data_IF_327388999505
#
_entry.id   IF_327388999505
#
_cell.length_a   1.000
_cell.length_b   1.000
_cell.length_c   1.000
_cell.angle_alpha   90.00
_cell.angle_beta   90.00
_cell.angle_gamma   90.00
#
_symmetry.space_group_name_H-M   'P 1'
#
loop_
_entity.id
_entity.type
_entity.pdbx_description
1 polymer ?
#
# COMPACT_ATOMS: atom_id res chain seq x y z
N UNK A 1 33.48 0.89 11.92
CA UNK A 1 32.61 1.83 11.21
C UNK A 1 30.81 1.40 11.23
N UNK A 2 29.91 1.48 11.76
CA UNK A 2 28.72 0.59 11.62
C UNK A 2 28.41 0.91 10.75
N UNK A 3 27.89 0.19 9.82
CA UNK A 3 26.16 -0.14 8.76
C UNK A 3 25.80 1.25 8.91
N UNK A 4 25.53 1.99 7.92
CA UNK A 4 24.22 3.46 8.37
C UNK A 4 23.16 2.16 8.12
N UNK A 5 22.28 2.58 9.01
CA UNK A 5 21.07 1.60 8.54
C UNK A 5 20.34 2.32 8.00
N UNK A 6 19.75 1.56 6.72
CA UNK A 6 19.07 2.15 5.55
C UNK A 6 17.47 2.73 6.24
N UNK A 7 17.31 4.00 6.06
CA UNK A 7 15.63 4.24 6.49
C UNK A 7 15.12 3.82 5.73
N UNK A 8 13.34 3.37 6.16
CA UNK A 8 12.67 2.86 5.14
C UNK A 8 11.42 4.39 5.48
N UNK A 9 10.92 4.67 4.22
CA UNK A 9 10.44 5.27 4.07
C UNK A 9 8.63 4.60 3.50
N UNK A 10 8.69 4.00 2.91
CA UNK A 10 7.19 3.12 3.31
C UNK A 10 7.54 1.73 2.63
N UNK A 11 6.21 1.10 1.86
CA UNK A 11 5.88 -0.04 1.55
C UNK A 11 4.72 -0.12 0.24
N UNK A 12 5.85 -0.29 -0.97
CA UNK A 12 4.81 -0.29 -2.03
C UNK A 12 3.88 -1.28 -2.45
N UNK A 13 2.70 -1.43 -2.60
CA UNK A 13 1.62 -2.70 -2.74
C UNK A 13 1.27 -2.31 -4.10
N UNK A 14 1.88 -3.15 -5.30
CA UNK A 14 1.76 -3.18 -6.36
C UNK A 14 0.90 -4.36 -6.99
N UNK A 15 -0.96 -3.75 -7.35
CA UNK A 15 -2.18 -4.46 -7.58
C UNK A 15 -1.74 -4.53 -9.23
N UNK A 16 -2.30 -5.96 -9.60
CA UNK A 16 -1.62 -5.69 -11.16
C UNK A 16 -3.33 -7.04 -11.39
N UNK A 17 -4.01 -5.89 -12.70
CA UNK A 17 -4.92 -6.89 -12.98
C UNK A 17 -4.35 -8.09 -13.71
N UNK A 18 -5.17 -9.38 -14.00
CA UNK A 18 -4.51 -10.23 -14.74
C UNK A 18 -4.89 -9.86 -16.07
N UNK A 19 -4.08 -10.42 -17.21
CA UNK A 19 -3.42 -9.85 -18.57
C UNK A 19 -4.96 -9.41 -19.47
N UNK A 20 -5.68 -10.36 -19.35
CA UNK A 20 -7.12 -10.63 -20.29
C UNK A 20 -7.82 -8.89 -19.83
N UNK A 21 -7.69 -8.79 -18.58
CA UNK A 21 -8.62 -7.88 -18.04
C UNK A 21 -7.82 -6.36 -18.31
N UNK A 22 -6.95 -6.35 -18.43
CA UNK A 22 -5.91 -5.39 -18.84
C UNK A 22 -6.09 -4.97 -20.67
N UNK A 23 -6.35 -5.91 -20.90
CA UNK A 23 -6.71 -6.19 -22.17
C UNK A 23 -7.89 -5.15 -22.58
N UNK A 24 -9.36 -5.73 -21.93
CA UNK A 24 -10.48 -5.74 -22.05
C UNK A 24 -10.43 -3.60 -21.82
N UNK A 25 -10.33 -3.20 -20.79
CA UNK A 25 -10.03 -2.04 -19.85
C UNK A 25 -9.26 -1.57 -20.59
N UNK A 26 -7.87 -1.36 -21.50
CA UNK A 26 -7.57 0.19 -22.11
C UNK A 26 -7.28 -0.43 -23.32
N UNK A 27 -7.19 -1.68 -24.34
CA UNK A 27 -7.51 -1.43 -25.50
C UNK A 27 -8.89 -1.81 -25.93
N UNK A 28 -10.11 -2.58 -25.40
CA UNK A 28 -11.32 -2.92 -25.63
C UNK A 28 -11.84 -1.43 -25.41
N UNK A 29 -11.44 -0.27 -24.17
CA UNK A 29 -11.51 0.86 -23.76
C UNK A 29 -12.91 0.53 -22.82
N UNK A 30 -12.82 -0.44 -22.45
CA UNK A 30 -13.95 -0.94 -21.62
C UNK A 30 -13.41 0.07 -19.66
N UNK A 31 -13.76 1.39 -19.33
CA UNK A 31 -14.01 2.00 -18.52
C UNK A 31 -14.42 0.92 -17.31
N UNK A 32 -15.16 0.77 -17.49
CA UNK A 32 -16.39 0.32 -16.27
C UNK A 32 -15.42 -0.73 -15.75
N UNK A 33 -14.31 -1.48 -16.14
CA UNK A 33 -13.42 -2.34 -15.88
C UNK A 33 -12.09 -1.67 -14.71
N UNK A 34 -11.79 -0.29 -15.48
CA UNK A 34 -10.90 0.52 -14.86
C UNK A 34 -11.49 0.79 -12.98
N UNK A 35 -12.89 1.41 -13.50
CA UNK A 35 -13.65 1.49 -11.91
C UNK A 35 -13.65 0.07 -11.06
N UNK A 36 -13.77 -0.66 -11.78
CA UNK A 36 -14.06 -2.07 -10.73
C UNK A 36 -12.18 -2.03 -9.89
N UNK A 37 -11.16 -2.15 -10.99
CA UNK A 37 -9.81 -2.30 -10.23
C UNK A 37 -9.50 -1.63 -9.24
N UNK A 38 -9.74 0.11 -9.17
CA UNK A 38 -10.03 1.00 -8.48
C UNK A 38 -10.40 0.69 -7.20
N UNK A 39 -11.99 0.27 -7.23
CA UNK A 39 -12.94 -0.27 -6.16
C UNK A 39 -12.29 -1.53 -5.48
N UNK A 40 -11.58 -2.50 -6.36
CA UNK A 40 -10.69 -3.88 -5.89
C UNK A 40 -9.48 -3.11 -4.93
N UNK A 41 -8.90 -2.13 -5.35
CA UNK A 41 -7.49 -1.79 -4.83
C UNK A 41 -7.98 -1.39 -3.54
N UNK A 42 -8.84 -0.46 -3.43
CA UNK A 42 -9.69 0.47 -2.20
C UNK A 42 -9.87 -0.33 -1.40
N UNK A 43 -11.00 -1.68 -1.54
CA UNK A 43 -10.66 -2.92 -0.58
C UNK A 43 -10.03 -3.81 -0.07
N UNK A 44 -8.77 -3.25 -1.03
CA UNK A 44 -7.79 -4.75 -0.47
C UNK A 44 -6.86 -3.77 0.75
N UNK A 45 -6.67 -2.39 0.11
CA UNK A 45 -6.28 -1.45 1.15
C UNK A 45 -6.83 -1.31 2.40
N UNK A 46 -8.16 -1.09 2.66
CA UNK A 46 -8.63 -0.91 3.65
C UNK A 46 -8.43 -2.45 4.48
N UNK A 47 -8.52 -3.99 4.23
CA UNK A 47 -7.82 -4.44 4.83
C UNK A 47 -6.27 -4.43 5.20
N UNK A 48 -5.82 -4.18 4.51
CA UNK A 48 -4.39 -3.62 4.83
C UNK A 48 -4.35 -2.68 6.03
N UNK A 49 -5.14 -2.05 6.24
CA UNK A 49 -4.89 -0.83 7.00
C UNK A 49 -5.63 -1.77 8.44
N UNK A 50 -6.28 -2.48 8.55
CA UNK A 50 -6.56 -3.48 10.09
C UNK A 50 -5.63 -3.83 10.61
N UNK A 51 -4.58 -4.63 9.52
CA UNK A 51 -3.42 -5.09 10.18
C UNK A 51 -1.94 -4.41 10.66
N UNK A 52 -2.28 -2.67 10.44
CA UNK A 52 -1.84 -1.76 10.85
C UNK A 52 -0.86 -1.24 12.11
N UNK A 53 0.16 -1.83 12.47
CA UNK A 53 0.72 -1.68 13.96
C UNK A 53 1.95 -1.00 13.98
N UNK A 54 2.05 -0.26 15.31
CA UNK A 54 3.32 0.60 15.96
C UNK A 54 3.59 -0.35 17.29
N UNK A 55 4.65 0.22 17.48
CA UNK A 55 5.73 -0.73 18.74
C UNK A 55 5.52 0.38 19.49
N UNK A 56 5.09 0.31 20.91
CA UNK A 56 5.45 1.03 22.30
C UNK A 56 5.99 0.38 22.94
N UNK A 57 7.21 1.32 23.29
CA UNK A 57 8.17 1.04 24.96
C UNK A 57 7.47 1.97 25.88
N UNK A 58 7.33 0.89 26.71
CA UNK A 58 6.76 1.30 28.39
C UNK A 58 7.69 0.73 29.45
N UNK A 59 8.18 1.64 30.21
CA UNK A 59 9.57 1.25 31.42
C UNK A 59 10.09 -0.31 30.81
N UNK A 60 10.65 0.31 29.66
CA UNK A 60 12.17 -1.15 28.99
C UNK A 60 11.48 -1.87 28.58
N UNK A 61 10.17 -1.95 28.67
CA UNK A 61 9.07 -3.57 27.67
C UNK A 61 8.79 -2.87 26.53
N UNK A 62 8.80 -3.39 25.26
CA UNK A 62 8.37 -3.16 23.92
C UNK A 62 7.36 -3.81 23.55
N UNK A 63 6.07 -3.37 23.56
CA UNK A 63 4.73 -4.37 22.76
C UNK A 63 4.15 -3.39 21.60
N UNK A 64 3.40 -4.39 20.51
CA UNK A 64 3.09 -3.96 20.00
C UNK A 64 1.56 -3.91 19.98
N UNK A 65 0.47 -2.86 19.14
CA UNK A 65 -0.28 -2.61 19.16
C UNK A 65 -0.68 -2.58 17.96
N UNK A 66 -1.92 -2.41 18.13
CA UNK A 66 -3.03 -2.29 16.32
C UNK A 66 -2.92 -1.47 16.37
N UNK A 67 -2.44 0.23 15.18
CA UNK A 67 -3.09 1.25 14.80
C UNK A 67 -4.57 1.53 14.31
N UNK A 68 -4.40 0.37 13.22
CA UNK A 68 -6.11 0.49 12.22
C UNK A 68 -6.20 1.77 11.32
N UNK A 69 -4.48 2.12 11.17
CA UNK A 69 -5.09 3.87 10.05
C UNK A 69 -3.54 3.61 9.54
N UNK A 70 -3.60 3.93 7.91
CA UNK A 70 -2.50 3.91 6.96
C UNK A 70 -2.77 5.16 6.88
N UNK A 71 -1.42 5.73 6.37
CA UNK A 71 -1.52 7.19 5.02
C UNK A 71 -0.81 6.08 3.87
N UNK A 72 -1.79 6.13 2.72
CA UNK A 72 -1.28 5.64 1.05
C UNK A 72 -1.99 6.59 0.37
N UNK A 73 -0.63 6.63 -0.61
CA UNK A 73 -0.84 7.14 -1.94
C UNK A 73 -1.04 5.87 -3.43
N UNK A 74 -2.15 5.95 -3.85
CA UNK A 74 -2.48 5.30 -5.00
C UNK A 74 -2.02 5.73 -6.42
N UNK A 75 -1.47 5.58 -7.33
CA UNK A 75 -0.94 5.97 -8.58
C UNK A 75 -1.54 4.56 -9.78
N UNK A 76 -2.37 4.91 -10.11
CA UNK A 76 -2.80 3.93 -11.38
C UNK A 76 -1.95 3.57 -12.53
N UNK A 77 -1.14 2.82 -13.02
CA UNK A 77 -0.75 2.82 -14.57
C UNK A 77 -1.21 1.67 -15.30
N UNK A 78 -0.68 2.29 -16.62
CA UNK A 78 -1.09 1.40 -18.02
C UNK A 78 -0.57 0.83 -18.83
N UNK A 79 0.91 0.38 -18.59
CA UNK A 79 1.95 -0.08 -19.60
C UNK A 79 2.92 -0.79 -18.22
N UNK A 80 3.08 -2.06 -19.05
CA UNK A 80 4.36 -2.81 -18.36
C UNK A 80 5.76 -2.08 -18.71
N UNK A 81 6.76 -2.40 -17.97
CA UNK A 81 8.22 -2.73 -18.39
C UNK A 81 8.65 -2.73 -20.55
N UNK A 82 7.76 -3.74 -20.78
CA UNK A 82 7.93 -3.71 -21.93
C UNK A 82 6.51 -3.42 -22.99
N UNK A 83 6.22 -2.15 -22.39
CA UNK A 83 5.09 -1.49 -23.67
C UNK A 83 4.15 -2.28 -23.04
N UNK A 84 3.85 -3.47 -23.18
CA UNK A 84 2.35 -4.29 -22.97
C UNK A 84 1.18 -3.53 -21.91
N UNK A 85 0.14 -3.56 -22.62
CA UNK A 85 -0.87 -3.34 -21.79
C UNK A 85 -1.28 -3.74 -20.49
N UNK A 86 -1.19 -3.20 -19.64
CA UNK A 86 -0.97 -3.86 -18.25
C UNK A 86 -1.55 -2.48 -17.05
N UNK A 87 -2.81 -3.27 -16.65
CA UNK A 87 -3.48 -1.78 -15.50
C UNK A 87 -2.88 -2.41 -14.32
N UNK A 88 -2.34 -1.56 -13.98
CA UNK A 88 -1.72 -2.22 -12.05
C UNK A 88 -2.12 -0.70 -11.32
N UNK A 89 -1.75 -0.68 -9.83
CA UNK A 89 -1.85 0.40 -9.30
C UNK A 89 -0.87 0.29 -7.87
N UNK A 90 0.23 1.12 -7.85
CA UNK A 90 1.15 1.38 -6.94
C UNK A 90 0.01 2.02 -5.71
N UNK A 91 -0.22 0.84 -4.53
CA UNK A 91 -0.84 1.58 -2.89
C UNK A 91 1.09 1.96 -2.28
N UNK A 92 1.51 3.04 -2.43
CA UNK A 92 2.25 3.13 -1.16
C UNK A 92 2.08 3.92 -0.14
N UNK A 93 2.32 2.81 0.57
CA UNK A 93 2.18 2.59 1.64
C UNK A 93 3.34 3.44 2.50
N UNK A 94 2.75 4.95 3.11
CA UNK A 94 4.10 5.53 3.92
C UNK A 94 4.30 4.80 5.41
N UNK A 95 5.65 4.92 5.58
CA UNK A 95 6.38 4.44 7.43
C UNK A 95 5.43 5.17 8.08
N UNK A 96 4.14 5.44 8.13
CA UNK A 96 3.80 5.87 9.67
C UNK A 96 2.39 5.64 9.94
N UNK A 97 2.00 5.58 11.08
CA UNK A 97 1.12 5.18 11.65
C UNK A 97 0.68 6.11 13.04
N UNK A 98 -0.35 6.79 13.31
CA UNK A 98 -0.84 6.95 14.71
C UNK A 98 -1.87 6.42 15.70
N UNK A 99 -0.64 6.02 16.91
CA UNK A 99 -1.71 5.65 18.04
C UNK A 99 -2.61 6.32 18.65
N UNK A 100 -3.21 5.31 19.43
CA UNK A 100 -4.78 6.33 20.34
C UNK A 100 -3.76 7.55 20.77
N UNK A 101 -2.46 7.12 21.37
CA UNK A 101 -1.53 8.90 21.69
C UNK A 101 -1.87 9.92 21.09
N UNK A 102 -2.23 9.61 19.92
CA UNK A 102 -1.80 11.00 18.89
C UNK A 102 -0.75 10.82 18.25
N UNK A 103 0.23 9.90 18.79
CA UNK A 103 1.47 10.43 18.35
C UNK A 103 1.90 9.41 17.63
N UNK A 104 2.41 9.74 16.50
CA UNK A 104 3.12 9.04 14.71
C UNK A 104 4.11 8.65 15.07
N UNK A 105 3.78 7.11 14.49
CA UNK A 105 5.25 6.14 14.86
C UNK A 105 5.48 5.27 13.08
N UNK A 106 6.36 4.89 13.41
CA UNK A 106 6.98 3.96 11.75
C UNK A 106 6.13 2.89 12.53
N UNK A 107 5.70 2.09 10.73
CA UNK A 107 4.77 0.92 11.22
C UNK A 107 5.92 -0.36 11.93
N UNK A 108 5.20 -0.71 12.35
CA UNK A 108 6.05 -2.34 12.75
C UNK A 108 6.65 -3.11 11.35
N UNK A 109 7.45 -3.43 11.50
CA UNK A 109 8.30 -5.05 10.60
C UNK A 109 7.67 -5.83 10.84
#
# INVERSE_FOLDING_TARGET
MGDAKKERLGYDLTFSAPKGVSMQALIHGDKTIIEAHEKAVAAAVREAEKLAQARTTRQGKSVTQNTNNLVVATFRHETSRALDPDLHTHAFVMNMTQREDGQWRALKK
#
